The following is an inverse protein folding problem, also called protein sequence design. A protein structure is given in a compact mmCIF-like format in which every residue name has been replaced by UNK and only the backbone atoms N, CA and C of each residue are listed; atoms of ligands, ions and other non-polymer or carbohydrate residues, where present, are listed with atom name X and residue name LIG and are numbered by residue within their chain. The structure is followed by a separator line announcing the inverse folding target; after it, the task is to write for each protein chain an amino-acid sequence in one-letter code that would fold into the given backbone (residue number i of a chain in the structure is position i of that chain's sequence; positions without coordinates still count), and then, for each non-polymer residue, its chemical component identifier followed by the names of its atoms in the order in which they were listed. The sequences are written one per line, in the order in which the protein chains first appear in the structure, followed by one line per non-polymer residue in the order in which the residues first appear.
data_IF_577736166033
#
_entry.id   IF_577736166033
#
_cell.length_a   1.000
_cell.length_b   1.000
_cell.length_c   1.000
_cell.angle_alpha   90.00
_cell.angle_beta   90.00
_cell.angle_gamma   90.00
#
_symmetry.space_group_name_H-M   'P 1'
#
loop_
_entity.id
_entity.type
_entity.pdbx_description
1 polymer ?
#
# COMPACT_ATOMS: atom_id res chain seq x y z
N UNK A 1 45.97 -22.95 29.31
CA UNK A 1 45.69 -22.98 27.63
C UNK A 1 44.13 -22.87 27.27
N UNK A 2 43.07 -21.96 27.72
CA UNK A 2 41.87 -21.48 26.83
C UNK A 2 41.59 -21.61 25.63
N UNK A 3 40.58 -22.86 25.20
CA UNK A 3 40.54 -22.45 23.60
C UNK A 3 39.66 -21.25 23.23
N UNK A 4 39.31 -20.52 21.62
CA UNK A 4 38.78 -19.57 21.77
C UNK A 4 37.49 -19.66 21.42
N UNK A 5 36.51 -19.07 22.30
CA UNK A 5 34.90 -19.34 22.35
C UNK A 5 35.00 -19.28 20.56
N UNK A 6 34.09 -20.17 19.87
CA UNK A 6 33.85 -20.18 18.59
C UNK A 6 32.50 -19.01 18.66
N UNK A 7 32.16 -17.60 18.05
CA UNK A 7 31.26 -17.09 17.87
C UNK A 7 30.81 -17.66 16.57
N UNK A 8 29.34 -18.72 17.01
CA UNK A 8 28.39 -19.05 15.95
C UNK A 8 28.27 -18.17 15.06
N UNK A 9 27.94 -18.25 13.70
CA UNK A 9 27.31 -17.35 13.13
C UNK A 9 26.03 -17.18 13.47
N UNK A 10 25.85 -15.28 13.48
CA UNK A 10 24.76 -14.92 14.24
C UNK A 10 23.37 -14.86 13.05
N UNK A 11 22.98 -16.06 13.43
CA UNK A 11 21.57 -16.36 12.75
C UNK A 11 20.35 -15.98 13.23
N UNK A 12 20.76 -14.28 12.52
CA UNK A 12 19.12 -14.21 12.54
C UNK A 12 18.31 -14.80 12.22
N UNK A 13 17.21 -15.49 12.66
CA UNK A 13 16.40 -16.22 12.36
C UNK A 13 15.29 -15.02 11.79
N UNK A 14 15.41 -14.77 10.15
CA UNK A 14 14.46 -13.43 9.31
C UNK A 14 13.39 -14.82 9.46
N UNK A 15 12.26 -15.10 10.48
CA UNK A 15 11.14 -15.01 9.93
C UNK A 15 10.37 -13.38 9.46
N UNK A 16 10.11 -13.31 8.43
CA UNK A 16 9.57 -12.12 7.80
C UNK A 16 8.14 -11.89 9.26
N UNK A 17 7.92 -10.89 9.08
CA UNK A 17 7.17 -10.26 9.56
C UNK A 17 5.57 -10.37 9.10
N UNK A 18 5.72 -10.67 7.30
CA UNK A 18 4.54 -11.16 7.27
C UNK A 18 5.28 -11.07 5.07
N UNK A 19 4.46 -11.17 4.28
CA UNK A 19 4.85 -10.74 3.41
C UNK A 19 3.85 -9.61 2.90
N UNK A 20 3.85 -8.29 2.42
CA UNK A 20 2.65 -7.30 1.76
C UNK A 20 2.88 -7.19 0.22
N UNK A 21 1.60 -7.07 -0.43
CA UNK A 21 1.89 -6.72 -2.13
C UNK A 21 1.15 -5.52 -2.37
N UNK A 22 1.83 -4.43 -3.32
CA UNK A 22 1.25 -3.39 -3.14
C UNK A 22 0.94 -3.08 -4.79
N UNK A 23 -0.15 -3.05 -5.51
CA UNK A 23 -0.64 -2.28 -6.27
C UNK A 23 -0.25 -0.63 -7.00
N UNK A 24 1.19 -0.01 -7.31
CA UNK A 24 1.03 1.39 -7.35
C UNK A 24 0.92 1.58 -8.58
N UNK A 25 0.24 2.64 -9.22
CA UNK A 25 0.00 2.96 -10.50
C UNK A 25 1.32 3.73 -10.90
N UNK A 26 1.92 2.87 -12.09
CA UNK A 26 3.46 3.36 -12.88
C UNK A 26 3.09 4.71 -13.01
N UNK A 27 3.78 5.47 -12.80
CA UNK A 27 3.93 6.92 -13.18
C UNK A 27 4.60 7.67 -14.39
N UNK A 28 3.87 8.46 -15.21
CA UNK A 28 5.05 8.84 -16.34
C UNK A 28 6.01 9.93 -15.64
N UNK A 29 6.08 10.21 -14.10
CA UNK A 29 7.14 11.55 -14.13
C UNK A 29 8.38 10.41 -13.92
N UNK A 30 9.38 11.01 -14.69
CA UNK A 30 10.38 10.42 -14.31
C UNK A 30 11.35 10.39 -12.70
N UNK A 31 11.51 8.87 -12.07
CA UNK A 31 11.51 8.96 -10.24
C UNK A 31 10.79 9.10 -9.54
N UNK A 32 9.20 9.17 -9.89
CA UNK A 32 7.95 8.75 -9.29
C UNK A 32 8.58 6.82 -8.67
N UNK A 33 8.29 6.69 -9.58
CA UNK A 33 8.40 5.30 -8.97
C UNK A 33 9.53 4.40 -8.34
N UNK A 34 10.71 5.17 -8.76
CA UNK A 34 11.95 5.01 -7.92
C UNK A 34 11.62 5.22 -6.17
N UNK A 35 11.23 7.06 -6.17
CA UNK A 35 10.66 7.68 -4.91
C UNK A 35 9.54 6.43 -4.15
N UNK A 36 8.46 6.13 -4.61
CA UNK A 36 7.72 5.42 -3.78
C UNK A 36 8.16 4.16 -3.43
N UNK A 37 9.18 3.29 -4.29
CA UNK A 37 9.58 2.27 -4.09
C UNK A 37 10.45 2.18 -3.01
N UNK A 38 11.21 3.46 -2.51
CA UNK A 38 12.44 3.64 -2.00
C UNK A 38 12.06 4.07 -0.45
N UNK A 39 10.56 4.16 -0.40
CA UNK A 39 9.93 4.35 0.89
C UNK A 39 9.33 3.16 1.14
N UNK A 40 9.12 2.36 0.34
CA UNK A 40 8.03 0.91 1.00
C UNK A 40 9.25 0.24 1.28
N UNK A 41 10.87 -0.09 0.92
CA UNK A 41 11.54 -1.33 0.58
C UNK A 41 12.11 -0.67 2.29
N UNK A 42 12.33 0.66 2.90
CA UNK A 42 12.35 1.27 3.71
C UNK A 42 11.75 1.04 4.98
N UNK A 43 10.80 1.11 4.66
CA UNK A 43 9.82 1.25 6.00
C UNK A 43 9.61 -0.90 6.03
N UNK A 44 9.64 -1.48 4.78
CA UNK A 44 9.54 -2.73 5.22
C UNK A 44 10.91 -3.65 5.30
N UNK A 45 11.95 -3.08 5.46
CA UNK A 45 13.59 -3.72 6.15
C UNK A 45 13.45 -3.02 7.76
N UNK A 46 12.60 -1.92 7.99
CA UNK A 46 12.53 -1.33 9.28
C UNK A 46 11.34 -2.47 10.53
N UNK A 47 10.55 -2.88 9.33
CA UNK A 47 9.20 -3.57 10.02
C UNK A 47 9.57 -5.04 10.15
N UNK A 48 10.74 -5.43 9.58
CA UNK A 48 11.23 -6.88 9.12
C UNK A 48 9.85 -7.08 7.68
N UNK A 49 9.40 -6.72 6.78
CA UNK A 49 8.18 -7.56 5.77
C UNK A 49 9.17 -7.55 4.85
N UNK A 50 8.32 -8.69 4.00
CA UNK A 50 8.99 -8.95 2.63
C UNK A 50 7.66 -7.97 1.46
N UNK A 51 8.20 -7.00 1.25
CA UNK A 51 7.24 -6.26 -0.01
C UNK A 51 7.55 -6.36 -1.29
N UNK A 52 6.61 -6.87 -1.98
CA UNK A 52 6.18 -6.74 -3.65
C UNK A 52 5.37 -5.57 -3.72
N UNK A 53 6.25 -4.86 -4.91
CA UNK A 53 5.61 -3.60 -5.92
C UNK A 53 5.51 -4.07 -7.32
N UNK A 54 3.96 -3.96 -7.53
CA UNK A 54 3.65 -3.95 -8.83
C UNK A 54 3.36 -2.27 -9.54
N UNK A 55 3.68 -1.80 -10.61
CA UNK A 55 4.01 -0.86 -11.34
C UNK A 55 3.04 -1.18 -12.11
N UNK A 56 1.76 -0.62 -12.42
CA UNK A 56 0.70 -0.83 -12.98
C UNK A 56 0.30 0.50 -13.96
N UNK A 57 0.36 -0.03 -15.09
CA UNK A 57 0.20 1.58 -16.51
C UNK A 57 -1.03 1.52 -16.81
N UNK A 58 -1.62 2.76 -16.89
CA UNK A 58 -2.66 3.29 -17.35
C UNK A 58 -2.97 3.12 -18.68
N UNK A 59 -1.91 2.72 -19.43
CA UNK A 59 -2.15 2.26 -20.87
C UNK A 59 -2.92 1.73 -21.17
N UNK A 60 -4.37 1.82 -22.06
CA UNK A 60 -5.11 0.74 -22.33
C UNK A 60 -5.63 0.45 -21.42
N UNK A 61 -5.97 1.50 -20.33
CA UNK A 61 -7.02 1.04 -18.75
C UNK A 61 -6.44 -0.02 -18.20
N UNK A 62 -5.04 -0.76 -18.20
CA UNK A 62 -5.02 -1.69 -17.34
C UNK A 62 -4.98 -1.83 -15.93
N UNK A 63 -4.72 -0.58 -15.08
CA UNK A 63 -4.99 -0.43 -14.01
C UNK A 63 -6.12 -0.41 -13.71
N UNK A 64 -7.53 -0.26 -14.60
CA UNK A 64 -9.05 -0.07 -14.27
C UNK A 64 -8.98 -1.46 -14.46
N UNK A 65 -8.68 -2.08 -15.72
CA UNK A 65 -8.74 -3.62 -16.04
C UNK A 65 -8.26 -4.26 -14.83
N UNK A 66 -6.83 -4.55 -14.16
CA UNK A 66 -6.56 -5.35 -13.02
C UNK A 66 -7.69 -5.12 -11.77
N UNK A 67 -7.85 -3.41 -11.78
CA UNK A 67 -8.66 -3.51 -9.75
C UNK A 67 -10.13 -4.31 -11.02
N UNK A 68 -10.39 -4.32 -11.58
CA UNK A 68 -12.37 -5.23 -12.43
C UNK A 68 -11.79 -6.48 -11.84
N UNK A 69 -10.18 -7.31 -12.57
CA UNK A 69 -10.05 -8.68 -11.99
C UNK A 69 -10.19 -9.12 -11.08
N UNK A 70 -9.05 -8.34 -10.34
CA UNK A 70 -8.66 -8.45 -8.52
C UNK A 70 -10.28 -8.25 -7.97
N UNK A 71 -10.85 -7.63 -7.98
CA UNK A 71 -12.12 -7.23 -7.67
C UNK A 71 -13.32 -8.76 -8.45
N UNK A 72 -13.09 -9.53 -9.11
CA UNK A 72 -13.87 -10.47 -9.47
C UNK A 72 -13.21 -11.47 -9.10
N UNK A 73 -11.71 -12.02 -8.74
CA UNK A 73 -11.17 -12.94 -8.29
C UNK A 73 -11.33 -12.93 -6.90
N UNK A 74 -11.53 -11.94 -6.33
CA UNK A 74 -11.29 -11.53 -4.64
C UNK A 74 -10.06 -11.79 -4.46
N UNK A 75 -9.26 -11.79 -5.01
CA UNK A 75 -7.57 -11.78 -4.65
C UNK A 75 -6.72 -11.15 -5.88
N UNK A 76 -5.71 -10.42 -4.98
CA UNK A 76 -4.95 -9.43 -5.58
C UNK A 76 -3.99 -9.03 -5.23
N UNK A 77 -3.78 -7.44 -5.19
CA UNK A 77 -2.92 -6.69 -3.61
C UNK A 77 -3.63 -6.47 -2.81
N UNK A 78 -3.05 -6.38 -1.85
CA UNK A 78 -3.05 -6.52 -0.23
C UNK A 78 -3.29 -4.76 -0.18
N UNK A 79 -2.85 -3.71 -0.67
CA UNK A 79 -2.60 -2.47 -0.78
C UNK A 79 -3.28 -2.26 -2.20
N UNK A 80 -4.13 -1.08 -3.11
CA UNK A 80 -4.12 -0.72 -4.76
C UNK A 80 -3.92 0.88 -4.41
N UNK A 81 -3.52 1.47 -5.11
CA UNK A 81 -3.27 3.09 -5.46
C UNK A 81 -4.40 3.36 -6.32
N UNK A 82 -6.01 3.20 -5.84
CA UNK A 82 -6.57 3.36 -6.26
C UNK A 82 -6.83 5.03 -7.24
N UNK A 83 -7.15 4.85 -8.47
CA UNK A 83 -7.63 5.61 -9.09
C UNK A 83 -8.90 6.49 -8.77
N UNK A 84 -9.11 8.01 -8.83
CA UNK A 84 -10.20 8.73 -8.39
C UNK A 84 -11.46 8.29 -7.94
N UNK A 85 -12.44 7.81 -8.56
CA UNK A 85 -13.21 7.46 -8.12
C UNK A 85 -13.43 5.77 -7.62
N UNK A 86 -12.72 4.67 -8.45
CA UNK A 86 -12.55 3.46 -7.96
C UNK A 86 -12.72 3.37 -6.29
N UNK A 87 -12.20 4.21 -5.26
CA UNK A 87 -12.49 3.54 -3.61
C UNK A 87 -14.09 2.98 -3.25
N UNK A 88 -14.86 4.36 -4.12
CA UNK A 88 -16.21 4.27 -3.62
C UNK A 88 -17.39 2.90 -5.00
N UNK A 89 -16.69 2.93 -5.87
CA UNK A 89 -17.02 1.79 -6.90
C UNK A 89 -16.32 0.77 -5.95
N UNK A 90 -15.60 0.32 -5.63
CA UNK A 90 -14.93 -0.72 -4.88
C UNK A 90 -15.52 -1.06 -3.53
N UNK A 91 -16.01 0.06 -3.10
CA UNK A 91 -16.50 0.23 -1.06
C UNK A 91 -16.79 -0.78 -0.89
N UNK A 92 -17.88 -2.15 -1.39
CA UNK A 92 -17.81 -2.82 -0.62
C UNK A 92 -17.53 -4.35 -0.73
N UNK A 93 -15.62 -4.12 -1.54
CA UNK A 93 -14.73 -5.03 -1.37
C UNK A 93 -13.64 -4.28 -0.60
N UNK A 94 -13.60 -3.29 -0.46
CA UNK A 94 -12.48 -2.56 0.58
C UNK A 94 -12.56 -3.09 1.81
N UNK A 95 -11.49 -2.99 2.91
CA UNK A 95 -11.90 -2.89 4.06
C UNK A 95 -12.13 -1.10 4.68
N UNK A 96 -12.74 -1.26 5.71
CA UNK A 96 -12.74 0.00 5.96
C UNK A 96 -11.77 0.54 6.51
N UNK A 97 -11.08 1.81 6.72
CA UNK A 97 -9.67 2.46 6.99
C UNK A 97 -9.94 3.66 7.74
N UNK A 98 -11.16 3.54 8.78
CA UNK A 98 -11.87 4.45 9.53
C UNK A 98 -10.46 4.78 10.89
N UNK A 99 -10.57 3.61 11.35
CA UNK A 99 -9.10 4.17 12.58
C UNK A 99 -8.19 4.50 11.92
N UNK A 100 -7.28 4.20 10.94
CA UNK A 100 -6.08 4.68 10.23
C UNK A 100 -6.58 6.31 9.84
N UNK A 101 -7.89 6.73 9.17
CA UNK A 101 -8.24 8.17 9.08
C UNK A 101 -8.12 8.43 9.90
N UNK A 102 -8.67 8.36 11.26
CA UNK A 102 -9.28 9.24 12.40
C UNK A 102 -7.92 9.23 13.28
N UNK A 103 -6.85 8.69 12.99
CA UNK A 103 -5.47 9.32 13.70
C UNK A 103 -4.84 10.00 12.96
N UNK A 104 -4.81 10.10 11.18
CA UNK A 104 -4.87 11.02 10.56
C UNK A 104 -4.85 12.11 10.41
N UNK A 105 -6.18 12.28 10.46
CA UNK A 105 -7.38 13.20 10.80
C UNK A 105 -6.43 14.29 11.66
N UNK A 106 -6.56 13.41 13.45
CA UNK A 106 -6.29 14.04 14.19
C UNK A 106 -4.55 14.68 14.29
N UNK A 107 -3.48 13.89 13.96
CA UNK A 107 -2.48 14.91 13.58
C UNK A 107 -2.44 15.49 12.56
N UNK A 108 -3.53 15.87 11.11
CA UNK A 108 -3.06 16.71 10.63
C UNK A 108 -4.12 17.76 10.19
N UNK A 109 -5.17 17.35 11.12
CA UNK A 109 -6.24 18.19 10.55
C UNK A 109 -7.32 17.76 9.58
N UNK A 110 -8.50 18.21 9.36
CA UNK A 110 -9.68 17.70 8.28
C UNK A 110 -9.05 17.66 7.09
N UNK A 111 -9.47 16.50 6.34
CA UNK A 111 -9.07 16.61 5.20
C UNK A 111 -10.10 17.27 3.90
N UNK A 112 -9.34 17.76 2.55
CA UNK A 112 -10.59 18.59 2.29
C UNK A 112 -11.88 17.74 1.71
N UNK A 113 -12.93 18.51 0.95
CA UNK A 113 -14.59 18.27 0.53
C UNK A 113 -13.97 17.15 -0.47
N UNK A 114 -12.66 17.13 -1.18
CA UNK A 114 -12.46 16.28 -2.22
C UNK A 114 -12.30 14.69 -1.98
N UNK A 115 -11.50 14.78 -0.52
CA UNK A 115 -11.18 13.47 -0.29
C UNK A 115 -12.60 13.35 0.44
N UNK A 116 -13.37 13.55 0.93
CA UNK A 116 -13.96 12.85 1.37
C UNK A 116 -15.56 12.71 0.71
N UNK A 117 -15.57 13.44 -0.29
CA UNK A 117 -16.22 12.52 -1.48
C UNK A 117 -16.08 11.27 -2.04
N UNK A 118 -14.51 11.58 -2.31
CA UNK A 118 -14.18 10.09 -3.09
C UNK A 118 -13.80 8.99 -2.24
N UNK A 119 -13.51 9.16 -1.29
CA UNK A 119 -13.19 8.01 -0.38
C UNK A 119 -14.13 7.73 0.99
N UNK A 120 -15.20 8.44 0.79
CA UNK A 120 -16.33 7.81 2.37
C UNK A 120 -17.32 7.09 1.17
N UNK A 121 -17.85 6.10 1.97
CA UNK A 121 -18.91 4.93 1.16
C UNK A 121 -20.00 4.29 2.60
N UNK A 122 -20.90 4.57 2.56
CA UNK A 122 -21.84 3.62 3.31
C UNK A 122 -22.15 4.14 5.35
N UNK A 123 -20.89 5.54 5.12
CA UNK A 123 -20.76 5.88 6.36
C UNK A 123 -19.30 5.60 7.04
N UNK A 124 -18.55 4.86 6.44
CA UNK A 124 -17.27 4.88 6.39
C UNK A 124 -15.78 5.23 5.39
N UNK A 125 -15.05 5.65 5.94
CA UNK A 125 -13.55 5.84 5.36
C UNK A 125 -12.91 4.34 4.48
N UNK A 126 -12.94 4.47 2.96
CA UNK A 126 -12.78 2.94 2.01
C UNK A 126 -11.40 3.52 1.78
N UNK A 127 -10.58 4.56 1.95
CA UNK A 127 -9.11 5.10 1.22
C UNK A 127 -8.64 5.87 1.89
N UNK A 128 -7.22 6.22 1.97
CA UNK A 128 -6.42 7.13 2.67
C UNK A 128 -6.09 7.95 1.44
N UNK A 129 -6.14 9.26 1.49
CA UNK A 129 -5.50 10.42 1.11
C UNK A 129 -3.80 10.05 0.59
N UNK A 130 -3.28 9.97 -0.53
CA UNK A 130 -2.12 9.25 -1.13
C UNK A 130 -1.58 10.61 -1.72
N UNK A 131 -0.26 10.95 -2.15
CA UNK A 131 0.34 11.79 -2.76
C UNK A 131 0.82 10.88 -4.02
N UNK A 132 1.02 9.46 -4.18
CA UNK A 132 1.35 8.95 -4.91
C UNK A 132 0.05 8.28 -5.98
N UNK A 133 -0.15 8.34 -6.91
CA UNK A 133 -1.18 8.25 -7.75
C UNK A 133 -1.74 8.93 -9.00
#
# INVERSE_FOLDING_TARGET
MNAPAAEGPYVRGAHAAGTLSIGFWDHWVPGANKASQDLCEQWAAKEKVDVSIDYITSQGNKNLLTIAAEAQARSGHDIFAFPTWQPADQANRLEPVDDIMAELIKQNGAVNPTVEYLARSGGHWMAVPAAVG
#
